data_IF_888482478936
#
_entry.id   IF_888482478936
#
_cell.length_a   1.000
_cell.length_b   1.000
_cell.length_c   1.000
_cell.angle_alpha   90.00
_cell.angle_beta   90.00
_cell.angle_gamma   90.00
#
_symmetry.space_group_name_H-M   'P 1'
#
loop_
_entity.id
_entity.type
_entity.pdbx_description
1 polymer ?
#
# COMPACT_ATOMS: atom_id res chain seq x y z
N UNK A 1 49.43 -3.63 17.76
CA UNK A 1 48.69 -3.97 16.74
C UNK A 1 47.24 -4.81 16.89
N UNK A 2 46.30 -3.58 15.79
CA UNK A 2 45.09 -3.57 16.20
C UNK A 2 44.30 -3.02 15.52
N UNK A 3 44.53 -2.78 14.20
CA UNK A 3 43.80 -1.52 13.55
C UNK A 3 42.16 -2.16 13.29
N UNK A 4 41.39 -1.43 13.61
CA UNK A 4 39.86 -1.41 14.22
C UNK A 4 40.23 -0.64 12.48
N UNK A 5 39.54 -0.88 11.67
CA UNK A 5 39.59 -0.26 10.15
C UNK A 5 38.39 0.48 10.10
N UNK A 6 38.64 1.66 9.53
CA UNK A 6 37.19 2.47 9.71
C UNK A 6 36.45 2.38 8.40
N UNK A 7 35.52 1.46 9.01
CA UNK A 7 34.02 1.93 8.04
C UNK A 7 34.37 2.93 7.50
N UNK A 8 34.48 3.13 5.75
CA UNK A 8 34.44 3.62 4.76
C UNK A 8 33.08 4.84 5.23
N UNK A 9 33.19 6.09 5.44
CA UNK A 9 31.89 6.69 5.24
C UNK A 9 30.53 6.75 4.07
N UNK A 10 31.94 6.38 2.71
CA UNK A 10 30.91 5.92 1.52
C UNK A 10 30.09 5.16 1.79
N UNK A 11 29.91 3.82 2.37
CA UNK A 11 29.05 2.91 2.56
C UNK A 11 27.75 2.81 3.28
N UNK A 12 27.73 4.08 3.71
CA UNK A 12 26.53 5.09 4.51
C UNK A 12 25.99 6.02 3.47
N UNK A 13 26.75 6.63 2.77
CA UNK A 13 26.23 7.86 1.96
C UNK A 13 25.47 7.28 0.30
N UNK A 14 24.46 7.27 0.34
CA UNK A 14 23.58 7.74 -0.68
C UNK A 14 23.85 8.32 -1.74
N UNK A 15 23.94 8.24 -2.73
CA UNK A 15 24.63 8.58 -3.82
C UNK A 15 24.17 10.06 -3.85
N UNK A 16 24.71 10.92 -3.47
CA UNK A 16 24.17 12.25 -4.09
C UNK A 16 24.24 12.80 -5.45
N UNK A 17 25.16 12.06 -6.61
CA UNK A 17 25.18 12.32 -7.55
C UNK A 17 24.21 11.79 -8.51
N UNK A 18 23.73 12.75 -9.55
CA UNK A 18 23.17 12.42 -11.18
C UNK A 18 23.43 11.58 -11.67
N UNK A 19 24.12 10.06 -11.53
CA UNK A 19 24.39 9.00 -12.35
C UNK A 19 23.30 7.94 -12.12
N UNK A 20 21.94 8.11 -12.84
CA UNK A 20 20.44 7.53 -13.12
C UNK A 20 20.18 6.17 -13.30
N UNK A 21 21.57 4.80 -13.58
CA UNK A 21 21.44 4.32 -13.83
C UNK A 21 21.47 2.42 -12.67
N UNK A 22 22.28 2.76 -12.09
CA UNK A 22 22.37 1.56 -11.03
C UNK A 22 21.58 1.88 -9.95
N UNK A 23 21.02 2.83 -9.63
CA UNK A 23 19.82 3.22 -8.28
C UNK A 23 18.47 2.31 -8.95
N UNK A 24 18.43 2.44 -9.95
CA UNK A 24 17.00 1.81 -10.89
C UNK A 24 16.72 0.57 -11.53
N UNK A 25 18.26 -0.11 -10.86
CA UNK A 25 18.28 -1.62 -11.06
C UNK A 25 17.84 -1.93 -9.79
N UNK A 26 17.13 -1.49 -8.62
CA UNK A 26 16.93 -1.94 -7.62
C UNK A 26 15.28 -1.26 -7.25
N UNK A 27 14.65 -1.04 -8.18
CA UNK A 27 13.33 0.16 -8.48
C UNK A 27 12.70 -0.28 -7.23
N UNK A 28 11.72 0.49 -6.37
CA UNK A 28 10.59 0.03 -5.18
C UNK A 28 9.79 -0.81 -5.71
N UNK A 29 9.39 -0.37 -7.36
CA UNK A 29 8.83 -2.12 -8.11
C UNK A 29 9.59 -3.25 -7.96
N UNK A 30 10.58 -3.69 -7.93
CA UNK A 30 10.69 -4.80 -8.06
C UNK A 30 11.43 -5.20 -6.63
N UNK A 31 11.12 -4.50 -5.58
CA UNK A 31 11.19 -5.00 -3.93
C UNK A 31 9.93 -5.38 -3.78
N UNK A 32 9.06 -4.42 -3.99
CA UNK A 32 7.64 -4.72 -3.94
C UNK A 32 7.15 -6.10 -4.65
N UNK A 33 7.61 -6.10 -6.04
CA UNK A 33 7.41 -7.47 -6.65
C UNK A 33 8.31 -8.65 -5.57
N UNK A 34 9.28 -8.65 -4.82
CA UNK A 34 9.79 -9.85 -4.42
C UNK A 34 9.31 -9.96 -3.09
N UNK A 35 8.14 -9.08 -2.45
CA UNK A 35 7.82 -9.03 -1.53
C UNK A 35 6.27 -9.70 -1.32
N UNK A 36 5.53 -8.84 -2.84
CA UNK A 36 4.42 -9.69 -3.09
C UNK A 36 5.10 -11.40 -3.54
N UNK A 37 6.07 -12.07 -4.12
CA UNK A 37 6.06 -12.71 -4.60
C UNK A 37 6.44 -14.03 -3.28
N UNK A 38 6.88 -13.83 -2.22
CA UNK A 38 7.19 -14.79 -0.98
C UNK A 38 5.31 -15.04 -0.76
N UNK A 39 5.31 -16.48 -0.20
CA UNK A 39 4.02 -17.05 0.29
C UNK A 39 3.99 -16.17 1.50
N UNK A 40 2.24 -16.24 1.82
CA UNK A 40 1.91 -15.91 2.89
C UNK A 40 1.73 -16.70 3.87
N UNK A 41 1.62 -17.95 3.53
CA UNK A 41 1.12 -19.47 4.43
C UNK A 41 2.61 -19.90 5.16
N UNK A 42 3.50 -19.90 4.54
CA UNK A 42 5.16 -19.78 3.53
C UNK A 42 6.24 -19.28 3.32
N UNK A 43 6.91 -18.52 4.35
CA UNK A 43 7.51 -17.53 3.88
C UNK A 43 8.95 -18.08 2.76
N UNK A 44 9.17 -19.87 3.40
CA UNK A 44 10.17 -19.99 2.58
C UNK A 44 10.24 -20.64 0.94
N UNK A 45 9.16 -20.36 0.38
CA UNK A 45 8.63 -20.65 -0.65
C UNK A 45 7.78 -19.41 -1.37
N UNK A 46 8.03 -19.20 -2.96
CA UNK A 46 7.48 -18.03 -3.82
C UNK A 46 6.80 -18.36 -4.52
N UNK A 47 5.52 -17.68 -4.67
CA UNK A 47 4.16 -17.70 -5.62
C UNK A 47 4.80 -17.01 -6.60
N UNK A 48 4.78 -17.97 -8.07
CA UNK A 48 4.53 -16.85 -9.48
C UNK A 48 3.50 -15.78 -9.38
N UNK A 49 3.83 -14.82 -10.24
CA UNK A 49 2.62 -13.61 -10.01
C UNK A 49 1.37 -14.29 -10.84
N UNK A 50 0.24 -13.46 -10.16
CA UNK A 50 -0.83 -14.27 -10.38
C UNK A 50 -1.14 -14.02 -11.67
N UNK A 51 -1.81 -14.77 -12.59
CA UNK A 51 -1.73 -14.30 -14.24
C UNK A 51 -2.93 -13.58 -13.90
N UNK A 52 -3.01 -12.03 -15.01
CA UNK A 52 -3.98 -11.64 -14.66
C UNK A 52 -5.12 -12.06 -15.81
N UNK A 53 -6.45 -12.89 -14.84
CA UNK A 53 -7.35 -12.91 -15.13
C UNK A 53 -8.22 -11.40 -15.92
N UNK A 54 -9.04 -11.94 -16.77
CA UNK A 54 -10.14 -11.12 -17.38
C UNK A 54 -11.10 -10.37 -16.38
N UNK A 55 -10.83 -9.73 -14.99
CA UNK A 55 -11.37 -8.85 -14.38
C UNK A 55 -12.48 -8.19 -14.98
N UNK A 56 -12.68 -7.37 -15.97
CA UNK A 56 -13.59 -6.63 -17.05
C UNK A 56 -14.69 -7.62 -16.73
N UNK A 57 -15.01 -8.61 -17.61
CA UNK A 57 -16.14 -9.60 -17.45
C UNK A 57 -16.46 -10.08 -16.01
N UNK A 58 -15.63 -10.58 -14.88
CA UNK A 58 -16.00 -10.71 -13.87
C UNK A 58 -16.98 -9.51 -12.97
N UNK A 59 -16.22 -8.07 -13.12
CA UNK A 59 -16.86 -7.20 -12.34
C UNK A 59 -18.01 -6.89 -12.91
N UNK A 60 -18.23 -6.90 -14.47
CA UNK A 60 -19.57 -6.77 -14.98
C UNK A 60 -20.57 -7.35 -14.57
N UNK A 61 -20.47 -8.99 -13.98
CA UNK A 61 -20.95 -10.34 -13.91
C UNK A 61 -21.58 -9.52 -12.44
N UNK A 62 -20.32 -8.96 -10.83
CA UNK A 62 -21.14 -8.64 -9.79
C UNK A 62 -22.13 -7.80 -9.94
N UNK A 63 -22.16 -6.73 -11.19
CA UNK A 63 -23.36 -5.47 -10.63
C UNK A 63 -22.54 -4.38 -9.77
N UNK A 64 -22.93 -3.19 -10.38
CA UNK A 64 -22.34 -1.79 -9.31
C UNK A 64 -22.88 -2.25 -7.71
N UNK A 65 -24.22 -2.45 -7.32
CA UNK A 65 -24.46 -2.29 -5.83
C UNK A 65 -23.32 -3.12 -5.37
N UNK A 66 -23.58 -4.12 -5.58
CA UNK A 66 -22.32 -5.44 -5.23
C UNK A 66 -20.88 -5.33 -4.96
N UNK A 67 -20.19 -3.96 -5.87
CA UNK A 67 -18.70 -3.56 -5.80
C UNK A 67 -19.00 -2.81 -4.68
N UNK A 68 -20.28 -1.83 -5.03
CA UNK A 68 -19.75 -0.80 -3.80
C UNK A 68 -20.05 -1.08 -1.91
N UNK A 69 -20.60 -2.39 -2.12
CA UNK A 69 -20.89 -3.13 -0.87
C UNK A 69 -19.49 -3.83 -0.15
N UNK A 70 -18.57 -4.04 -1.27
CA UNK A 70 -17.18 -4.59 -0.94
C UNK A 70 -16.21 -3.73 -0.14
N UNK A 71 -16.38 -2.22 -0.98
CA UNK A 71 -16.03 -1.20 -0.75
C UNK A 71 -16.35 -0.48 0.31
N UNK A 72 -17.11 -0.66 0.77
CA UNK A 72 -18.18 -0.17 2.40
C UNK A 72 -17.64 -0.94 3.15
N UNK A 73 -17.50 -2.61 3.08
CA UNK A 73 -16.69 -3.33 3.79
C UNK A 73 -15.53 -3.55 3.95
N UNK A 74 -14.60 -2.91 3.17
CA UNK A 74 -13.04 -2.28 3.48
C UNK A 74 -12.92 -1.22 4.18
N UNK A 75 -13.82 -0.21 3.92
CA UNK A 75 -14.12 0.94 5.08
C UNK A 75 -14.58 0.79 6.28
N UNK A 76 -15.23 -0.35 6.54
CA UNK A 76 -15.42 -0.65 8.18
C UNK A 76 -13.84 -0.61 8.69
N UNK A 77 -12.86 -0.76 8.12
CA UNK A 77 -11.42 -0.58 8.94
C UNK A 77 -10.52 0.94 8.68
N UNK A 78 -11.46 1.54 8.46
CA UNK A 78 -11.30 3.21 8.40
C UNK A 78 -10.94 3.86 9.88
N UNK A 79 -11.30 3.10 10.88
CA UNK A 79 -9.88 3.57 12.24
C UNK A 79 -9.05 3.19 12.25
N UNK A 80 -8.38 1.82 11.64
CA UNK A 80 -6.83 1.96 11.13
C UNK A 80 -6.37 2.42 10.20
N UNK A 81 -7.01 3.78 9.46
CA UNK A 81 -6.62 4.13 8.15
C UNK A 81 -7.35 5.98 8.29
N UNK A 82 -6.44 6.67 10.16
CA UNK A 82 -7.10 7.92 9.83
C UNK A 82 -6.85 9.05 9.06
N UNK A 83 -5.44 8.78 7.51
CA UNK A 83 -5.63 9.43 6.63
C UNK A 83 -6.62 9.42 5.99
N UNK A 84 -7.28 8.89 5.67
CA UNK A 84 -8.35 8.46 4.38
C UNK A 84 -9.48 8.85 4.84
N UNK A 85 -10.39 9.65 3.96
CA UNK A 85 -10.90 10.42 3.94
C UNK A 85 -11.83 9.44 3.01
N UNK A 86 -13.42 8.83 3.65
CA UNK A 86 -14.02 7.55 3.70
C UNK A 86 -14.80 8.23 2.13
N UNK A 87 -15.26 9.67 2.93
CA UNK A 87 -16.51 9.86 1.51
C UNK A 87 -15.61 10.36 0.81
N UNK A 88 -14.24 10.76 0.26
CA UNK A 88 -13.87 11.09 -0.76
C UNK A 88 -13.27 9.93 -1.54
N UNK A 89 -13.20 8.99 -0.97
CA UNK A 89 -12.30 7.36 -1.19
C UNK A 89 -13.80 6.73 -1.66
N UNK A 90 -14.67 6.79 -1.47
CA UNK A 90 -15.85 5.90 -2.07
C UNK A 90 -16.64 6.98 -3.45
N UNK A 91 -16.54 8.00 -3.21
CA UNK A 91 -17.02 8.94 -4.12
C UNK A 91 -15.94 8.44 -5.35
N UNK A 92 -14.77 8.32 -5.60
CA UNK A 92 -13.59 8.04 -6.49
C UNK A 92 -13.37 6.95 -6.85
N UNK A 93 -14.19 5.79 -5.60
CA UNK A 93 -14.57 4.06 -6.03
C UNK A 93 -15.58 4.09 -7.18
N UNK A 94 -16.77 5.07 -6.78
CA UNK A 94 -18.03 5.49 -7.85
C UNK A 94 -17.29 5.81 -8.78
N UNK A 95 -16.78 6.64 -8.88
CA UNK A 95 -16.33 7.70 -10.32
C UNK A 95 -15.81 6.78 -11.15
N UNK A 96 -14.50 5.87 -10.86
CA UNK A 96 -14.19 4.24 -11.74
C UNK A 96 -14.87 3.43 -11.71
N UNK A 97 -15.81 3.25 -11.36
CA UNK A 97 -17.12 1.97 -11.87
C UNK A 97 -18.06 2.93 -12.78
N UNK A 98 -18.09 4.45 -13.17
CA UNK A 98 -19.22 5.25 -13.84
C UNK A 98 -18.39 5.06 -14.93
N UNK A 99 -17.21 5.56 -15.08
CA UNK A 99 -16.13 5.51 -15.99
C UNK A 99 -16.37 4.62 -17.22
N UNK A 100 -16.16 2.98 -16.20
CA UNK A 100 -15.85 1.76 -16.87
C UNK A 100 -17.33 1.69 -18.18
N UNK A 101 -18.47 2.03 -17.28
CA UNK A 101 -19.66 1.68 -18.08
C UNK A 101 -19.76 2.96 -18.84
N UNK A 102 -20.12 3.73 -19.22
CA UNK A 102 -19.90 4.79 -19.44
C UNK A 102 -18.77 5.28 -21.13
N UNK A 103 -18.31 4.87 -21.87
CA UNK A 103 -17.13 5.28 -22.42
C UNK A 103 -17.08 6.39 -23.27
N UNK A 104 -17.81 7.72 -22.57
CA UNK A 104 -17.52 9.28 -22.77
C UNK A 104 -16.77 9.87 -22.16
N UNK A 105 -15.76 10.19 -22.75
CA UNK A 105 -14.45 11.23 -22.01
C UNK A 105 -15.03 12.42 -21.62
N UNK A 106 -14.39 12.92 -20.43
CA UNK A 106 -14.09 14.00 -19.58
C UNK A 106 -12.83 13.75 -19.24
N UNK A 107 -12.33 13.06 -17.98
CA UNK A 107 -11.45 12.42 -17.80
C UNK A 107 -11.09 10.82 -17.36
N UNK A 108 -10.54 10.03 -17.59
CA UNK A 108 -10.29 8.95 -17.61
C UNK A 108 -9.09 9.10 -15.75
N UNK A 109 -10.16 7.83 -15.11
CA UNK A 109 -10.01 7.65 -13.72
C UNK A 109 -7.97 7.42 -13.56
N UNK A 110 -7.25 7.68 -12.53
CA UNK A 110 -6.17 7.81 -12.46
C UNK A 110 -5.55 6.52 -11.98
N UNK A 111 -4.53 6.23 -12.24
CA UNK A 111 -4.06 4.68 -12.31
C UNK A 111 -4.48 4.55 -10.55
N UNK A 112 -3.86 5.58 -9.29
CA UNK A 112 -4.56 5.78 -8.27
C UNK A 112 -6.11 5.21 -7.89
N UNK A 113 -6.64 5.73 -8.60
CA UNK A 113 -8.22 5.66 -8.22
C UNK A 113 -8.41 4.25 -8.54
N UNK A 114 -7.72 3.42 -9.88
CA UNK A 114 -7.93 2.23 -10.16
C UNK A 114 -7.89 1.36 -9.26
N UNK A 115 -6.05 1.57 -8.66
CA UNK A 115 -5.95 0.48 -7.80
C UNK A 115 -6.50 0.35 -6.65
N UNK A 116 -6.86 2.28 -5.82
CA UNK A 116 -8.14 2.30 -4.85
C UNK A 116 -9.29 1.17 -5.05
N UNK A 117 -10.09 1.27 -6.00
CA UNK A 117 -11.03 0.83 -5.91
C UNK A 117 -10.75 -0.90 -6.07
N UNK A 118 -9.94 -1.34 -6.82
CA UNK A 118 -9.64 -2.79 -7.42
C UNK A 118 -9.61 -3.19 -5.89
N UNK A 119 -8.50 -2.83 -5.08
CA UNK A 119 -7.54 -3.00 -3.16
C UNK A 119 -8.78 -3.64 -2.59
N UNK A 120 -9.56 -2.30 -2.45
CA UNK A 120 -10.66 -2.40 -1.42
C UNK A 120 -11.64 -2.96 -1.93
N UNK A 121 -12.23 -3.49 -3.06
CA UNK A 121 -13.02 -4.39 -3.28
C UNK A 121 -12.44 -5.83 -3.07
N UNK A 122 -11.15 -6.33 -3.25
CA UNK A 122 -10.62 -7.05 -2.84
C UNK A 122 -10.38 -7.89 -1.18
N UNK A 123 -10.14 -6.51 -0.71
CA UNK A 123 -10.09 -6.57 0.54
C UNK A 123 -11.52 -6.90 1.39
N UNK A 124 -12.86 -6.28 0.49
CA UNK A 124 -13.74 -5.97 1.07
C UNK A 124 -14.51 -7.74 0.64
N UNK A 125 -14.29 -8.20 0.23
CA UNK A 125 -14.37 -9.71 -0.56
C UNK A 125 -14.20 -10.50 0.23
N UNK A 126 -12.63 -10.24 1.06
CA UNK A 126 -11.88 -11.13 1.80
C UNK A 126 -12.12 -11.60 3.36
N UNK A 127 -12.71 -9.83 4.03
CA UNK A 127 -13.30 -9.79 5.01
C UNK A 127 -14.81 -10.12 5.03
N UNK A 128 -15.38 -10.60 4.44
CA UNK A 128 -16.75 -10.37 4.40
C UNK A 128 -17.13 -12.14 4.35
N UNK A 129 -17.76 -13.12 5.50
CA UNK A 129 -17.77 -14.16 5.88
C UNK A 129 -18.96 -14.58 4.45
N UNK A 130 -19.81 -14.09 4.24
CA UNK A 130 -20.66 -13.94 2.89
C UNK A 130 -20.33 -14.56 2.01
N UNK A 131 -19.18 -14.05 1.24
CA UNK A 131 -18.40 -13.70 -0.04
C UNK A 131 -17.03 -14.49 -0.17
N UNK A 132 -16.65 -15.80 0.36
CA UNK A 132 -15.98 -16.63 0.14
C UNK A 132 -15.69 -17.30 -0.68
N UNK A 133 -16.94 -17.42 -1.82
CA UNK A 133 -17.66 -18.30 -2.81
C UNK A 133 -16.87 -16.65 -4.00
N UNK A 134 -16.36 -15.63 -3.52
CA UNK A 134 -15.81 -14.88 -4.64
C UNK A 134 -14.24 -14.62 -4.72
N UNK A 135 -13.22 -15.60 -3.67
CA UNK A 135 -12.22 -15.94 -3.38
C UNK A 135 -11.29 -15.41 -4.48
N UNK A 136 -12.02 -16.17 -5.92
CA UNK A 136 -11.03 -16.22 -7.42
C UNK A 136 -11.27 -14.60 -7.69
N UNK A 137 -12.19 -14.43 -7.47
CA UNK A 137 -12.45 -12.64 -7.89
C UNK A 137 -11.89 -11.63 -6.83
N UNK A 138 -11.66 -11.97 -6.01
CA UNK A 138 -10.80 -10.77 -4.44
C UNK A 138 -9.18 -11.26 -5.39
N UNK A 139 -8.74 -12.33 -5.62
CA UNK A 139 -7.23 -12.54 -6.33
C UNK A 139 -7.61 -11.99 -7.39
N UNK A 140 -8.24 -11.87 -8.94
CA UNK A 140 -8.16 -11.17 -9.60
C UNK A 140 -8.17 -9.62 -9.34
N UNK A 141 -8.63 -9.34 -8.76
CA UNK A 141 -8.62 -7.76 -8.30
C UNK A 141 -7.73 -7.04 -7.88
N UNK A 142 -7.20 -8.18 -6.94
CA UNK A 142 -5.61 -7.40 -6.29
C UNK A 142 -4.66 -7.46 -7.53
N UNK A 143 -5.11 -8.89 -8.44
CA UNK A 143 -3.83 -8.87 -9.86
C UNK A 143 -3.88 -7.91 -10.59
N UNK A 144 -5.26 -7.24 -10.96
CA UNK A 144 -5.69 -6.03 -11.87
C UNK A 144 -5.16 -4.37 -10.92
N UNK A 145 -5.06 -4.33 -9.56
CA UNK A 145 -4.47 -3.65 -8.48
C UNK A 145 -3.26 -3.42 -9.42
N UNK A 146 -2.38 -4.54 -8.28
CA UNK A 146 -1.03 -4.75 -8.69
C UNK A 146 -0.46 -3.84 -10.36
N UNK A 147 -1.58 -4.59 -11.47
CA UNK A 147 -1.11 -4.05 -13.02
C UNK A 147 -1.06 -2.47 -12.68
N UNK A 148 -1.91 -1.70 -11.73
CA UNK A 148 -1.65 -0.07 -11.91
C UNK A 148 -0.22 0.34 -11.11
N UNK A 149 0.36 -0.57 -10.02
CA UNK A 149 1.35 -0.10 -9.57
C UNK A 149 2.68 0.53 -10.22
N UNK A 150 3.22 -0.32 -11.61
CA UNK A 150 4.57 0.91 -12.17
C UNK A 150 3.29 1.99 -12.87
N UNK A 151 2.65 2.56 -12.91
CA UNK A 151 1.82 3.41 -13.66
C UNK A 151 2.02 4.63 -12.30
N UNK A 152 1.66 3.96 -11.39
CA UNK A 152 1.35 4.73 -9.48
C UNK A 152 2.64 5.64 -9.06
N UNK A 153 4.03 4.00 -9.57
CA UNK A 153 5.46 4.37 -8.94
C UNK A 153 6.01 5.67 -9.78
N UNK A 154 5.75 5.72 -10.94
CA UNK A 154 6.32 6.81 -11.44
C UNK A 154 5.23 8.48 -11.77
N UNK A 155 4.40 8.30 -11.59
CA UNK A 155 4.00 9.48 -11.25
C UNK A 155 2.89 10.37 -9.92
N UNK A 156 2.80 9.19 -9.38
CA UNK A 156 2.25 9.88 -7.68
C UNK A 156 3.47 10.08 -6.98
N UNK A 157 2.99 11.07 -6.30
CA UNK A 157 4.11 11.35 -5.04
C UNK A 157 4.39 10.21 -3.83
N UNK A 158 5.49 10.51 -3.31
CA UNK A 158 6.19 9.01 -2.77
C UNK A 158 4.82 8.41 -1.09
N UNK A 159 3.85 9.86 -0.71
CA UNK A 159 2.95 9.38 -0.08
C UNK A 159 2.00 8.57 -0.66
N UNK A 160 1.45 8.48 -1.69
CA UNK A 160 0.77 7.10 -2.17
C UNK A 160 1.10 5.91 -2.69
N UNK A 161 2.81 6.05 -2.61
CA UNK A 161 3.48 4.71 -2.30
C UNK A 161 3.08 3.92 -0.93
N UNK A 162 3.73 4.64 -0.32
CA UNK A 162 3.21 4.36 1.28
C UNK A 162 1.88 4.03 1.26
N UNK A 163 0.75 4.50 0.80
CA UNK A 163 -0.73 3.95 1.11
C UNK A 163 -0.85 2.81 0.00
N UNK A 164 -0.50 3.05 -1.20
CA UNK A 164 -0.55 1.35 -1.84
C UNK A 164 0.19 0.44 -1.07
N UNK A 165 1.41 0.34 -0.40
CA UNK A 165 2.10 -0.37 0.44
C UNK A 165 0.94 -1.06 1.63
N UNK A 166 0.59 -0.02 2.57
CA UNK A 166 -0.46 -0.56 3.50
C UNK A 166 -1.77 -0.98 3.02
N UNK A 167 -2.18 -0.69 1.71
CA UNK A 167 -3.55 -1.55 1.21
C UNK A 167 -3.05 -2.95 1.10
N UNK A 168 -2.08 -3.23 0.67
CA UNK A 168 -1.26 -4.45 0.35
C UNK A 168 -0.84 -4.99 1.60
N UNK A 169 -0.36 -4.25 2.26
CA UNK A 169 -0.24 -5.48 3.80
C UNK A 169 -1.71 -5.95 4.13
N UNK A 170 -2.40 -4.80 4.14
CA UNK A 170 -4.02 -5.23 4.62
C UNK A 170 -4.81 -5.99 3.78
N UNK A 171 -4.39 -6.18 2.49
CA UNK A 171 -4.64 -7.68 1.53
C UNK A 171 -3.85 -8.86 1.85
N UNK A 172 -3.35 -8.88 1.99
CA UNK A 172 -2.16 -10.12 2.79
C UNK A 172 -2.16 -10.96 4.03
N UNK A 173 -3.28 -9.82 5.07
CA UNK A 173 -3.12 -10.31 6.14
C UNK A 173 -4.83 -11.23 6.13
N UNK A 174 -5.39 -11.01 5.00
CA UNK A 174 -6.82 -11.47 4.94
C UNK A 174 -6.46 -12.94 3.67
N UNK A 175 -5.48 -13.07 2.90
CA UNK A 175 -5.27 -13.69 1.67
C UNK A 175 -3.80 -13.51 1.56
N UNK A 176 -3.16 -15.04 1.55
CA UNK A 176 -1.81 -15.49 1.35
C UNK A 176 -1.59 -15.45 0.27
N UNK A 177 -2.14 -15.38 -0.73
CA UNK A 177 -1.52 -14.79 -2.11
C UNK A 177 -1.05 -13.47 -2.74
N UNK A 178 -1.57 -12.82 -1.26
CA UNK A 178 -1.33 -11.32 -1.26
C UNK A 178 0.46 -10.82 -1.09
N UNK A 179 1.17 -12.11 -0.84
CA UNK A 179 2.67 -11.76 -0.57
C UNK A 179 2.91 -12.06 0.89
N UNK A 180 4.07 -11.67 1.09
CA UNK A 180 4.72 -11.70 2.90
C UNK A 180 3.76 -9.90 2.82
N UNK A 181 3.01 -10.37 3.93
CA UNK A 181 2.72 -9.09 4.84
C UNK A 181 3.97 -8.05 5.86
N UNK A 182 4.46 -8.74 6.30
CA UNK A 182 5.80 -8.41 7.56
C UNK A 182 6.86 -7.34 6.62
N UNK A 183 7.05 -8.14 5.14
CA UNK A 183 7.97 -7.79 4.31
C UNK A 183 7.42 -6.20 3.39
N UNK A 184 6.31 -6.46 3.00
CA UNK A 184 5.30 -5.46 2.62
C UNK A 184 5.57 -3.83 3.81
N UNK A 185 5.36 -4.50 4.76
CA UNK A 185 5.11 -3.30 6.21
C UNK A 185 6.06 -3.03 6.41
N UNK A 186 7.72 -4.11 6.19
CA UNK A 186 8.81 -3.43 6.57
C UNK A 186 9.05 -2.08 5.29
N UNK A 187 9.01 -2.51 4.48
CA UNK A 187 8.75 -1.65 3.26
C UNK A 187 8.20 -0.29 3.26
N UNK A 188 6.76 -0.22 3.94
CA UNK A 188 5.89 0.88 4.36
C UNK A 188 6.58 1.73 5.39
N UNK A 189 7.57 1.46 6.06
CA UNK A 189 8.51 1.27 7.46
C UNK A 189 9.05 2.19 6.85
N UNK A 190 10.19 1.71 6.39
CA UNK A 190 11.35 2.39 5.68
C UNK A 190 11.07 3.60 4.91
N UNK A 191 9.94 3.10 4.20
CA UNK A 191 9.87 4.66 3.00
C UNK A 191 9.04 5.85 3.93
N UNK A 192 8.19 5.37 5.04
CA UNK A 192 8.37 5.92 6.37
C UNK A 192 9.15 7.05 6.80
N UNK A 193 9.95 6.49 7.08
CA UNK A 193 11.51 6.83 8.30
C UNK A 193 11.64 7.96 7.25
N UNK A 194 12.44 7.00 5.52
CA UNK A 194 13.20 8.42 4.70
C UNK A 194 12.37 9.42 4.04
N UNK A 195 11.18 9.07 4.55
CA UNK A 195 10.60 10.46 3.91
C UNK A 195 10.38 11.41 5.40
N UNK A 196 11.06 11.06 6.38
CA UNK A 196 10.88 11.90 7.83
C UNK A 196 9.15 11.59 8.19
N UNK A 197 8.42 10.76 8.03
CA UNK A 197 7.38 11.00 8.36
C UNK A 197 6.82 10.55 10.00
N UNK A 198 7.86 9.99 10.45
CA UNK A 198 8.01 9.76 12.61
C UNK A 198 8.78 10.84 12.84
N UNK A 199 8.80 11.81 12.15
CA UNK A 199 9.27 13.46 12.78
C UNK A 199 8.21 14.18 12.50
N UNK A 200 8.05 15.14 13.66
CA UNK A 200 6.69 16.17 13.74
C UNK A 200 6.99 17.21 12.51
N UNK A 201 6.25 17.48 11.68
CA UNK A 201 6.11 18.92 10.49
C UNK A 201 6.69 20.14 10.71
N UNK A 202 7.12 20.98 10.51
CA UNK A 202 7.68 22.01 10.36
C UNK A 202 6.40 22.86 10.10
N UNK A 203 4.90 23.05 10.65
CA UNK A 203 4.03 23.59 10.26
C UNK A 203 4.12 25.12 10.04
N UNK A 204 4.78 25.73 8.73
CA UNK A 204 4.56 26.51 8.33
C UNK A 204 3.10 27.79 7.60
N UNK A 205 1.98 26.70 7.30
CA UNK A 205 0.90 27.35 6.37
C UNK A 205 -0.33 26.51 6.43
N UNK A 206 -1.43 27.08 6.83
CA UNK A 206 -2.73 26.08 6.57
C UNK A 206 -3.04 25.14 5.39
N UNK A 207 -2.20 25.57 4.30
CA UNK A 207 -2.46 24.69 3.39
C UNK A 207 -1.30 23.05 3.53
N UNK A 208 -0.47 23.61 4.68
CA UNK A 208 0.29 22.20 4.57
C UNK A 208 -0.45 21.64 5.97
N UNK A 209 -1.45 21.90 6.71
CA UNK A 209 -1.68 21.39 8.10
C UNK A 209 -2.96 20.19 7.49
N UNK A 210 -3.55 19.89 6.29
CA UNK A 210 -4.65 19.02 5.73
C UNK A 210 -3.54 17.82 5.25
N UNK A 211 -1.88 18.38 4.74
CA UNK A 211 -0.57 17.69 4.19
C UNK A 211 -0.18 16.74 5.51
N UNK A 212 -0.42 17.61 6.02
CA UNK A 212 0.40 17.31 7.59
C UNK A 212 -0.22 16.14 8.22
N UNK A 213 -1.42 16.48 8.80
CA UNK A 213 -2.66 15.64 8.99
C UNK A 213 -2.80 14.14 8.27
N UNK A 214 -2.25 14.83 6.86
CA UNK A 214 -2.66 12.94 6.23
C UNK A 214 -1.30 11.97 6.17
N UNK A 215 -0.01 12.98 6.29
CA UNK A 215 1.52 12.58 6.87
C UNK A 215 1.41 11.81 8.23
N UNK A 216 1.08 12.69 9.59
CA UNK A 216 0.75 11.77 10.16
C UNK A 216 -0.28 11.02 10.33
N UNK A 217 -1.40 10.78 9.89
CA UNK A 217 -1.78 9.88 9.63
C UNK A 217 -1.75 8.31 9.07
N UNK A 218 -0.60 9.02 8.07
CA UNK A 218 -0.03 7.74 7.34
C UNK A 218 1.13 7.37 8.29
N UNK A 219 1.78 7.56 8.97
CA UNK A 219 2.95 7.01 9.72
C UNK A 219 2.31 6.41 11.21
N UNK A 220 1.02 6.97 11.64
CA UNK A 220 0.51 6.43 12.70
C UNK A 220 -0.66 4.61 12.55
N UNK A 221 -0.82 4.88 10.88
CA UNK A 221 -1.37 3.90 10.70
C UNK A 221 -0.04 2.54 10.27
N UNK A 222 0.86 3.15 9.30
CA UNK A 222 2.08 1.82 9.39
C UNK A 222 2.51 1.46 10.69
N UNK A 223 2.94 2.52 11.69
CA UNK A 223 3.25 2.36 13.18
C UNK A 223 2.17 1.09 14.04
N UNK A 224 0.70 0.81 13.64
CA UNK A 224 0.39 0.04 14.36
C UNK A 224 0.04 -0.71 13.72
N UNK A 225 -0.07 -1.41 12.32
CA UNK A 225 0.01 -2.18 11.77
C UNK A 225 1.44 -2.91 12.32
N UNK A 226 2.55 -1.96 12.15
CA UNK A 226 4.11 -2.93 12.66
C UNK A 226 4.37 -3.36 14.21
N UNK A 227 3.61 -2.60 14.68
CA UNK A 227 2.95 -2.95 16.53
C UNK A 227 2.45 -4.45 16.06
N UNK A 228 1.23 -4.27 15.40
CA UNK A 228 0.24 -5.77 15.44
C UNK A 228 0.82 -6.81 14.91
N UNK A 229 1.38 -6.54 13.60
CA UNK A 229 2.02 -7.81 13.00
C UNK A 229 3.49 -8.23 13.52
N UNK A 230 4.34 -7.76 14.20
CA UNK A 230 5.49 -7.89 15.01
C UNK A 230 4.87 -8.60 16.20
N UNK A 231 4.10 -8.19 16.64
CA UNK A 231 3.59 -8.71 18.20
C UNK A 231 3.05 -9.94 17.56
N UNK A 232 2.36 -10.13 16.38
CA UNK A 232 1.61 -11.83 15.81
C UNK A 232 2.67 -12.37 15.45
N UNK A 233 3.38 -12.29 14.58
CA UNK A 233 4.77 -13.40 14.27
C UNK A 233 6.11 -12.99 15.23
N UNK A 234 5.89 -12.55 16.40
CA UNK A 234 7.10 -12.61 17.24
C UNK A 234 8.21 -12.12 16.94
N UNK A 235 8.07 -11.11 16.16
CA UNK A 235 9.20 -10.10 15.77
C UNK A 235 9.45 -9.02 16.04
N UNK A 236 11.17 -8.89 16.46
CA UNK A 236 11.45 -7.00 16.79
C UNK A 236 10.35 -6.25 15.53
N UNK A 237 9.46 -4.84 16.05
CA UNK A 237 9.25 -4.23 15.68
C UNK A 237 10.80 -2.95 15.16
N UNK A 238 9.78 -2.59 14.00
CA UNK A 238 10.72 -1.50 13.16
C UNK A 238 11.37 -0.65 13.71
N UNK A 239 10.45 0.07 14.26
CA UNK A 239 11.09 1.78 15.17
C UNK A 239 11.11 1.72 16.62
N UNK A 240 11.51 2.24 17.15
CA UNK A 240 11.63 2.27 19.06
C UNK A 240 10.69 3.57 18.92
N UNK A 241 10.24 3.63 20.26
CA UNK A 241 9.44 4.86 20.14
C UNK A 241 9.94 6.10 20.32
N UNK A 242 11.67 6.14 21.48
CA UNK A 242 12.00 7.83 21.39
C UNK A 242 12.52 7.98 19.99
N UNK A 243 12.57 6.94 19.13
CA UNK A 243 12.86 8.10 17.81
C UNK A 243 11.62 8.62 17.35
N UNK A 244 10.91 8.49 17.44
CA UNK A 244 9.13 9.06 17.22
C UNK A 244 8.78 10.47 17.57
N UNK A 245 8.66 11.10 17.13
CA UNK A 245 8.94 13.11 17.44
C UNK A 245 7.33 13.05 16.42
N UNK A 246 6.60 12.67 16.09
CA UNK A 246 5.61 13.28 15.51
C UNK A 246 4.38 13.03 16.56
N UNK A 247 3.10 14.04 16.70
CA UNK A 247 2.32 13.99 17.45
C UNK A 247 1.32 12.87 17.15
N UNK A 248 0.30 12.26 18.06
CA UNK A 248 -0.46 11.98 18.29
C UNK A 248 -1.86 12.86 17.84
N UNK A 249 -2.66 12.46 17.08
CA UNK A 249 -3.84 13.67 16.69
C UNK A 249 -5.13 13.96 17.95
#
# INVERSE_FOLDING_TARGET
MGAIGFLSRNAMAEPRDSSDDLAREFSLAEVIAGALAIDGRDPSTAVPAPQTPDVHSHLNSMGRDSAIEHVRKFLEWSVDLPYLNEDLFLRQCEDVMANKTQHQAAQSPTSLHVFNFYIACAIGISVSPTSTHLSFLSSSLHSAALGELPSILRTEPALEHIHCLIMLVIYSLFNSSGGSAWHLLGLAMKTSISLGLHREPDGHSTLRIAEDDRRRGLFWAVYSFDRMISLVMDRPVSIQDEDISVKVN
#
